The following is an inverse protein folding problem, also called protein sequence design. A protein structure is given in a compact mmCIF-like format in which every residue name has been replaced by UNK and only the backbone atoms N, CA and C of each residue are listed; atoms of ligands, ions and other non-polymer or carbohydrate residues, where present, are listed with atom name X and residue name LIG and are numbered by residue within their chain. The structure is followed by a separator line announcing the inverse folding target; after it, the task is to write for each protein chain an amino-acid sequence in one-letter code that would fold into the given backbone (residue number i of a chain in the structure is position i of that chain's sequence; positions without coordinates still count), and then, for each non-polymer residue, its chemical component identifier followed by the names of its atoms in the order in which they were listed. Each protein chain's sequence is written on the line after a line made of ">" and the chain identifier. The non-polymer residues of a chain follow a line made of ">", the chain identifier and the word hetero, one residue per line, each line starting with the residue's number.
data_IF_749068463546
#
_entry.id   IF_749068463546
#
_cell.length_a   1.000
_cell.length_b   1.000
_cell.length_c   1.000
_cell.angle_alpha   90.00
_cell.angle_beta   90.00
_cell.angle_gamma   90.00
#
_symmetry.space_group_name_H-M   'P 1'
#
loop_
_entity.id
_entity.type
_entity.pdbx_description
1 polymer ?
#
# COMPACT_ATOMS: atom_id res chain seq x y z
N UNK A 1 9.52 12.46 -8.48
CA UNK A 1 10.70 11.88 -8.25
C UNK A 1 10.76 12.25 -6.59
N UNK A 2 11.39 11.17 -6.11
CA UNK A 2 11.48 11.71 -4.23
C UNK A 2 12.68 12.18 -4.71
N UNK A 3 13.10 13.35 -4.02
CA UNK A 3 13.99 14.26 -3.84
C UNK A 3 15.53 13.71 -3.05
N UNK A 4 14.61 12.70 -1.49
CA UNK A 4 15.19 12.08 -0.31
C UNK A 4 15.64 11.01 -0.69
N UNK A 5 15.59 10.29 -1.47
CA UNK A 5 16.58 9.01 -2.09
C UNK A 5 17.38 9.42 -2.81
N UNK A 6 17.98 10.47 -3.32
CA UNK A 6 19.59 10.82 -4.00
C UNK A 6 19.63 11.95 -2.75
N UNK A 7 19.64 12.38 -1.56
CA UNK A 7 20.02 12.66 -0.44
C UNK A 7 21.10 12.28 0.02
N UNK A 8 22.48 12.64 0.68
CA UNK A 8 23.07 12.33 1.63
C UNK A 8 23.31 12.91 2.78
N UNK A 9 21.98 13.60 2.85
CA UNK A 9 22.06 14.82 4.35
C UNK A 9 20.73 14.06 5.18
N UNK A 10 20.57 14.10 5.98
CA UNK A 10 19.28 14.19 6.94
C UNK A 10 18.08 14.99 6.36
N UNK A 11 17.04 14.81 6.28
CA UNK A 11 15.79 15.42 4.91
C UNK A 11 14.64 14.91 5.51
N UNK A 12 13.23 15.83 5.45
CA UNK A 12 12.03 15.54 6.35
C UNK A 12 11.52 14.71 5.12
N UNK A 13 11.00 13.63 5.08
CA UNK A 13 9.70 13.02 4.40
C UNK A 13 8.54 13.13 5.20
N UNK A 14 7.68 12.89 4.19
CA UNK A 14 6.25 12.57 4.80
C UNK A 14 5.39 11.75 4.81
N UNK A 15 6.32 10.84 5.52
CA UNK A 15 6.26 9.07 5.84
C UNK A 15 6.85 8.27 5.57
N UNK A 16 6.75 7.54 7.13
CA UNK A 16 8.24 6.64 6.92
C UNK A 16 7.79 4.49 6.77
N UNK A 17 8.96 4.17 5.76
CA UNK A 17 8.93 2.80 5.43
C UNK A 17 9.09 2.02 7.14
N UNK A 18 8.42 0.56 7.12
CA UNK A 18 8.30 -0.37 8.33
C UNK A 18 9.66 -0.67 8.54
N UNK A 19 10.64 -0.22 8.40
CA UNK A 19 11.67 -0.11 9.18
C UNK A 19 12.25 1.55 9.68
N UNK A 20 11.06 1.85 10.46
CA UNK A 20 11.48 2.74 11.18
C UNK A 20 11.85 2.66 12.58
N UNK A 21 12.61 3.79 13.46
CA UNK A 21 12.61 4.32 14.26
C UNK A 21 11.42 5.20 15.33
N UNK A 22 10.90 4.70 16.69
CA UNK A 22 9.62 5.35 16.77
C UNK A 22 10.52 5.85 18.71
N UNK A 23 9.61 6.82 18.57
CA UNK A 23 9.76 7.48 20.26
C UNK A 23 8.17 6.51 20.86
N UNK A 24 9.14 6.02 21.76
CA UNK A 24 7.76 5.36 23.00
C UNK A 24 6.56 5.61 22.67
N UNK A 25 6.45 7.39 22.98
CA UNK A 25 5.68 8.39 23.82
C UNK A 25 4.49 7.92 22.54
N UNK A 26 4.89 7.91 20.90
CA UNK A 26 4.43 8.12 19.84
C UNK A 26 3.93 6.48 19.58
N UNK A 27 4.61 5.85 19.61
CA UNK A 27 4.12 4.55 19.77
C UNK A 27 2.93 3.80 20.13
N UNK A 28 2.66 4.71 22.06
CA UNK A 28 1.82 4.22 22.70
C UNK A 28 0.56 5.49 22.36
N UNK A 29 0.58 6.12 21.14
CA UNK A 29 -1.05 7.31 21.68
C UNK A 29 -1.46 6.81 20.27
N UNK A 30 -0.90 6.58 18.98
CA UNK A 30 -0.96 6.18 17.85
C UNK A 30 -1.42 4.53 17.73
N UNK A 31 -2.69 3.87 17.12
CA UNK A 31 -3.16 2.99 17.25
C UNK A 31 -2.82 2.05 15.54
N UNK A 32 -1.73 1.59 15.65
CA UNK A 32 -2.20 0.81 14.10
C UNK A 32 -3.82 -0.13 13.81
N UNK A 33 -3.56 0.21 12.47
CA UNK A 33 -4.44 -0.44 11.99
C UNK A 33 -4.34 -2.11 11.08
N UNK A 34 -4.50 -2.80 12.89
CA UNK A 34 -4.53 -4.20 12.56
C UNK A 34 -5.71 -4.45 11.82
N UNK A 35 -5.59 -5.09 10.82
CA UNK A 35 -6.36 -5.69 9.99
C UNK A 35 -5.54 -7.21 10.28
N UNK A 36 -6.03 -8.54 10.76
CA UNK A 36 -5.72 -9.77 10.89
C UNK A 36 -5.70 -10.97 9.49
N UNK A 37 -5.16 -9.89 8.72
CA UNK A 37 -5.12 -10.38 7.36
C UNK A 37 -3.43 -10.57 6.97
N UNK A 38 -3.47 -11.57 6.55
CA UNK A 38 -1.84 -12.54 6.55
C UNK A 38 -1.16 -11.23 5.49
N UNK A 39 -1.29 -10.44 4.86
CA UNK A 39 -0.88 -9.49 3.91
C UNK A 39 -0.96 -8.42 4.29
N UNK A 40 -0.24 -7.15 5.59
CA UNK A 40 -0.41 -6.08 5.99
C UNK A 40 0.56 -5.02 4.78
N UNK A 41 0.17 -4.57 3.36
CA UNK A 41 0.70 -4.01 2.43
C UNK A 41 -0.07 -2.46 2.67
N UNK A 42 1.33 -1.33 2.99
CA UNK A 42 1.38 -0.22 3.06
C UNK A 42 0.94 0.49 4.83
N UNK A 43 0.60 -0.62 5.86
CA UNK A 43 0.68 -0.47 7.12
C UNK A 43 1.43 0.89 7.60
N UNK A 44 2.41 0.28 7.09
CA UNK A 44 3.75 1.77 7.76
C UNK A 44 3.38 3.29 6.93
N UNK A 45 2.71 3.60 5.81
CA UNK A 45 2.32 4.80 5.10
C UNK A 45 1.24 5.38 5.63
N UNK A 46 0.14 4.32 6.19
CA UNK A 46 -1.24 4.32 6.89
C UNK A 46 -0.89 4.91 8.02
N UNK A 47 -0.03 4.34 8.90
CA UNK A 47 0.53 4.39 10.40
C UNK A 47 0.95 6.02 10.28
N UNK A 48 2.30 6.40 9.52
CA UNK A 48 3.08 6.70 9.81
C UNK A 48 2.83 8.78 8.94
N UNK A 49 1.86 8.52 7.70
CA UNK A 49 1.64 9.94 7.11
C UNK A 49 0.37 10.63 8.09
N UNK A 50 -0.57 10.17 8.88
CA UNK A 50 -1.07 11.21 9.14
C UNK A 50 -0.22 11.64 10.29
N UNK A 51 0.69 10.87 11.04
CA UNK A 51 1.59 11.08 11.80
C UNK A 51 2.72 12.62 11.38
N UNK A 52 3.06 12.12 10.50
CA UNK A 52 4.09 13.23 9.65
C UNK A 52 2.92 14.82 9.38
N UNK A 53 2.17 14.39 9.09
CA UNK A 53 1.35 16.03 9.08
C UNK A 53 1.49 16.74 10.48
N UNK A 54 1.64 16.02 11.84
CA UNK A 54 1.80 16.96 12.67
C UNK A 54 3.24 16.99 13.17
N UNK A 55 3.88 15.90 13.16
CA UNK A 55 5.11 16.23 13.60
C UNK A 55 6.43 16.00 12.09
N UNK A 56 7.40 16.01 12.72
CA UNK A 56 8.67 15.86 11.76
C UNK A 56 8.84 14.59 11.73
N UNK A 57 9.15 14.10 10.37
CA UNK A 57 9.26 12.96 10.22
C UNK A 57 10.76 13.08 9.49
N UNK A 58 11.74 12.34 10.37
CA UNK A 58 13.08 12.83 9.41
C UNK A 58 13.42 10.96 8.69
N UNK A 59 14.40 11.17 7.54
CA UNK A 59 14.62 10.09 6.77
C UNK A 59 16.24 9.96 6.89
N UNK A 60 17.10 9.60 7.31
CA UNK A 60 18.79 9.02 7.33
C UNK A 60 19.26 8.34 6.88
N UNK A 61 19.76 8.68 5.10
CA UNK A 61 20.22 7.92 4.15
C UNK A 61 21.70 7.50 4.59
N UNK A 62 21.87 7.97 6.24
CA UNK A 62 23.28 6.74 6.95
C UNK A 62 23.31 5.79 7.18
N UNK A 63 21.81 5.38 7.60
CA UNK A 63 21.36 4.53 8.24
C UNK A 63 21.17 3.52 7.19
N UNK A 64 21.72 2.52 6.91
CA UNK A 64 21.43 1.48 6.28
C UNK A 64 21.14 0.05 7.02
N UNK A 65 19.90 -0.71 6.85
CA UNK A 65 19.37 -1.69 7.35
C UNK A 65 19.38 -2.94 6.05
N UNK A 66 19.59 -4.00 6.79
CA UNK A 66 19.92 -5.19 5.90
C UNK A 66 18.76 -5.92 6.02
N UNK A 67 17.83 -6.34 4.84
CA UNK A 67 16.78 -7.50 5.50
C UNK A 67 16.99 -8.12 4.47
N UNK A 68 16.80 -9.63 5.40
CA UNK A 68 16.53 -10.50 4.77
C UNK A 68 15.11 -11.22 4.70
N UNK A 69 15.04 -11.06 3.45
CA UNK A 69 13.75 -11.49 3.01
C UNK A 69 13.80 -13.15 2.77
N UNK A 70 12.77 -13.82 3.80
CA UNK A 70 12.34 -15.24 3.55
C UNK A 70 11.40 -14.76 2.70
N UNK A 71 11.31 -15.55 1.69
CA UNK A 71 10.66 -15.33 0.80
C UNK A 71 9.19 -16.67 1.13
N UNK A 72 8.78 -16.29 1.60
CA UNK A 72 7.25 -17.22 2.32
C UNK A 72 6.53 -17.51 1.16
N UNK A 73 6.57 -18.77 -0.07
CA UNK A 73 6.46 -19.12 -1.07
C UNK A 73 4.77 -19.77 -1.10
N UNK A 74 4.08 -18.66 -0.32
CA UNK A 74 2.57 -19.06 -0.06
C UNK A 74 1.87 -18.20 -0.81
N UNK A 75 1.89 -17.31 -1.08
CA UNK A 75 1.04 -15.79 -1.46
C UNK A 75 0.79 -15.48 -2.84
N UNK A 76 -0.46 -16.04 -3.53
CA UNK A 76 -0.41 -15.60 -4.74
C UNK A 76 -0.16 -14.29 -5.31
N UNK A 77 0.31 -14.16 -6.47
CA UNK A 77 0.68 -12.67 -6.68
C UNK A 77 -0.74 -11.94 -7.39
N UNK A 78 -1.96 -12.83 -7.40
CA UNK A 78 -3.11 -12.23 -7.41
C UNK A 78 -3.51 -11.19 -6.27
N UNK A 79 -3.53 -12.41 -5.15
CA UNK A 79 -3.86 -12.09 -3.47
C UNK A 79 -3.00 -10.27 -3.34
N UNK A 80 -1.81 -10.33 -3.39
CA UNK A 80 -0.92 -9.42 -3.01
C UNK A 80 -1.39 -8.16 -3.87
N UNK A 81 -1.68 -8.36 -5.81
CA UNK A 81 -2.29 -7.43 -6.14
C UNK A 81 -3.52 -6.83 -5.45
N UNK A 82 -4.28 -7.49 -5.28
CA UNK A 82 -5.43 -7.18 -4.80
C UNK A 82 -5.18 -6.09 -3.39
N UNK A 83 -4.30 -7.01 -2.24
CA UNK A 83 -4.24 -6.30 -0.91
C UNK A 83 -3.59 -4.87 -1.80
N UNK A 84 -2.34 -4.58 -2.49
CA UNK A 84 -1.88 -3.37 -2.92
C UNK A 84 -3.13 -2.43 -3.42
N UNK A 85 -4.23 -2.86 -4.34
CA UNK A 85 -5.46 -2.07 -4.60
C UNK A 85 -6.35 -1.57 -3.62
N UNK A 86 -6.69 -2.54 -2.41
CA UNK A 86 -7.55 -2.01 -1.08
C UNK A 86 -6.99 -1.13 -0.47
N UNK A 87 -5.90 -1.46 0.12
CA UNK A 87 -5.33 -0.55 1.30
C UNK A 87 -4.87 0.46 0.08
N UNK A 88 -4.59 0.69 -1.06
CA UNK A 88 -4.45 2.03 -1.29
C UNK A 88 -5.63 3.18 -1.38
N UNK A 89 -6.85 1.94 -1.41
CA UNK A 89 -8.28 2.92 -2.21
C UNK A 89 -8.60 3.49 -0.56
N UNK A 90 -8.15 2.69 0.62
CA UNK A 90 -8.22 2.67 2.21
C UNK A 90 -7.47 4.15 2.40
N UNK A 91 -6.67 4.28 1.92
CA UNK A 91 -5.37 5.32 2.31
C UNK A 91 -6.07 6.79 1.62
N UNK A 92 -6.64 6.68 0.50
CA UNK A 92 -7.03 7.48 -0.42
C UNK A 92 -8.83 8.01 0.15
N UNK A 93 -9.23 7.11 0.93
CA UNK A 93 -10.84 7.76 1.40
C UNK A 93 -10.34 8.05 3.00
N UNK A 94 -9.46 7.62 3.57
CA UNK A 94 -9.20 8.48 4.51
C UNK A 94 -8.75 9.22 4.74
N UNK A 95 -7.99 9.70 3.93
CA UNK A 95 -6.92 11.27 3.71
C UNK A 95 -7.56 12.14 2.71
N UNK A 96 -8.77 12.55 2.96
CA UNK A 96 -9.33 13.68 2.30
C UNK A 96 -8.39 14.65 1.23
N UNK A 97 -7.44 15.03 1.35
CA UNK A 97 -6.24 15.97 0.82
C UNK A 97 -6.07 15.17 -0.68
N UNK A 98 -6.15 13.53 -0.91
CA UNK A 98 -6.11 12.78 -1.54
C UNK A 98 -7.19 12.85 -2.56
N UNK A 99 -6.69 12.93 -4.21
CA UNK A 99 -7.65 12.64 -5.37
C UNK A 99 -7.87 11.22 -5.55
N UNK A 100 -9.43 11.08 -5.90
CA UNK A 100 -9.63 9.90 -5.92
C UNK A 100 -9.48 10.37 -7.88
N UNK A 101 -9.23 10.79 -8.27
CA UNK A 101 -8.85 10.61 -10.09
C UNK A 101 -7.57 10.49 -10.19
N UNK A 102 -6.68 11.31 -9.25
CA UNK A 102 -5.20 10.49 -9.42
C UNK A 102 -4.96 9.22 -8.61
N UNK A 103 -6.08 9.01 -8.03
CA UNK A 103 -5.86 7.37 -7.48
C UNK A 103 -6.01 6.38 -8.55
N UNK A 104 -7.14 6.60 -9.59
CA UNK A 104 -7.77 5.63 -10.08
C UNK A 104 -6.75 5.40 -11.44
N UNK A 105 -6.45 7.48 -12.12
CA UNK A 105 -5.04 6.89 -12.83
C UNK A 105 -3.77 6.21 -12.98
N UNK A 106 -3.41 5.96 -11.38
CA UNK A 106 -2.38 5.25 -10.44
C UNK A 106 -2.93 4.06 -10.90
N UNK A 107 -4.43 3.73 -10.43
CA UNK A 107 -4.44 2.06 -10.60
C UNK A 107 -5.04 1.70 -12.00
N UNK A 108 -4.68 2.71 -12.83
CA UNK A 108 -5.06 2.03 -14.59
C UNK A 108 -3.38 1.60 -14.91
N UNK A 109 -2.09 2.55 -14.57
CA UNK A 109 -1.32 2.33 -14.75
C UNK A 109 -0.88 0.84 -14.43
N UNK A 110 -0.75 0.31 -12.71
CA UNK A 110 -0.42 -0.73 -11.85
C UNK A 110 -1.51 -1.95 -12.64
N UNK A 111 -2.25 -1.62 -13.11
CA UNK A 111 -3.48 -2.84 -13.83
C UNK A 111 -2.62 -2.80 -15.21
N UNK A 112 -2.24 -2.44 -16.01
CA UNK A 112 -1.42 -2.61 -16.76
C UNK A 112 -0.40 -2.99 -16.87
N UNK A 113 0.58 -3.03 -16.22
CA UNK A 113 1.65 -3.61 -15.39
C UNK A 113 1.51 -4.82 -14.84
N UNK A 114 0.36 -5.28 -14.56
CA UNK A 114 0.49 -6.57 -13.69
C UNK A 114 -0.36 -7.69 -15.07
N UNK A 115 -0.73 -6.81 -15.80
CA UNK A 115 -1.14 -7.47 -17.21
C UNK A 115 -0.14 -8.06 -17.85
N UNK A 116 0.58 -7.36 -18.24
CA UNK A 116 1.77 -7.01 -19.22
C UNK A 116 3.03 -8.06 -18.23
N UNK A 117 2.82 -8.23 -17.20
CA UNK A 117 4.12 -8.89 -16.37
C UNK A 117 3.57 -10.29 -16.86
N UNK A 118 1.73 -10.41 -16.35
CA UNK A 118 1.03 -12.05 -16.66
C UNK A 118 1.09 -12.55 -17.77
N UNK A 119 1.17 -11.60 -19.35
CA UNK A 119 1.47 -11.96 -20.43
C UNK A 119 2.50 -12.69 -20.73
N UNK A 120 3.67 -11.63 -20.55
CA UNK A 120 4.90 -12.09 -20.47
C UNK A 120 5.73 -13.55 -19.42
N UNK A 121 5.10 -13.87 -18.59
CA UNK A 121 4.74 -15.45 -17.82
C UNK A 121 4.61 -16.01 -18.57
N UNK A 122 3.29 -15.98 -19.70
CA UNK A 122 2.84 -16.66 -20.46
C UNK A 122 1.61 -17.68 -19.03
N UNK A 123 1.58 -17.12 -17.93
CA UNK A 123 0.35 -18.27 -16.95
C UNK A 123 -0.83 -17.34 -16.91
N UNK A 124 -1.57 -17.92 -17.35
CA UNK A 124 -2.96 -18.12 -17.33
C UNK A 124 -4.04 -16.52 -17.20
N UNK A 125 -3.34 -15.52 -18.46
CA UNK A 125 -3.60 -13.84 -19.11
C UNK A 125 -5.02 -13.89 -18.99
N UNK A 126 -5.54 -14.65 -19.67
CA UNK A 126 -7.18 -14.42 -19.72
C UNK A 126 -7.92 -14.74 -17.91
N UNK A 127 -7.49 -15.39 -17.26
CA UNK A 127 -7.58 -15.64 -16.19
C UNK A 127 -7.32 -14.39 -14.63
N UNK A 128 -6.50 -14.20 -15.58
CA UNK A 128 -6.12 -12.45 -14.38
C UNK A 128 -6.98 -11.39 -15.53
N UNK A 129 -6.70 -11.36 -16.69
CA UNK A 129 -7.24 -10.18 -17.00
C UNK A 129 -8.79 -10.54 -16.17
N UNK A 130 -9.52 -11.42 -16.34
CA UNK A 130 -10.97 -11.43 -15.80
C UNK A 130 -10.95 -10.92 -14.12
N UNK A 131 -9.62 -11.44 -13.45
CA UNK A 131 -9.88 -11.07 -12.10
C UNK A 131 -9.10 -9.72 -12.08
N UNK A 132 -8.73 -8.99 -12.49
CA UNK A 132 -8.32 -7.48 -12.93
C UNK A 132 -9.29 -7.02 -13.23
N UNK A 133 -10.28 -7.60 -14.33
CA UNK A 133 -11.63 -6.69 -14.44
C UNK A 133 -12.91 -6.77 -13.17
N UNK A 134 -12.68 -7.58 -12.34
CA UNK A 134 -13.65 -7.75 -11.45
C UNK A 134 -13.68 -6.88 -10.25
N UNK A 135 -12.00 -6.91 -9.96
CA UNK A 135 -11.43 -6.02 -8.67
C UNK A 135 -11.54 -4.70 -9.91
N UNK A 136 -11.13 -4.43 -10.48
CA UNK A 136 -11.60 -2.95 -10.82
C UNK A 136 -12.95 -2.22 -10.83
N UNK A 137 -13.77 -3.09 -10.98
CA UNK A 137 -15.05 -2.76 -10.88
C UNK A 137 -15.71 -2.73 -9.30
N UNK A 138 -15.14 -3.87 -8.03
CA UNK A 138 -15.02 -3.74 -7.01
C UNK A 138 -14.69 -2.45 -6.06
N UNK A 139 -13.56 -2.19 -7.08
CA UNK A 139 -12.96 -0.91 -5.89
C UNK A 139 -13.26 0.27 -7.06
N UNK A 140 -13.60 0.44 -7.99
CA UNK A 140 -14.93 1.62 -8.40
C UNK A 140 -16.25 1.76 -7.61
N UNK A 141 -17.17 0.62 -7.49
CA UNK A 141 -17.60 0.85 -6.72
C UNK A 141 -17.58 0.74 -4.85
N UNK A 142 -16.47 0.46 -4.37
CA UNK A 142 -16.27 0.93 -3.07
C UNK A 142 -15.65 2.28 -2.96
N UNK A 143 -14.81 2.78 -3.93
CA UNK A 143 -15.09 3.99 -3.85
C UNK A 143 -16.05 5.20 -4.15
N UNK A 144 -17.02 4.67 -4.36
CA UNK A 144 -18.48 5.61 -4.12
C UNK A 144 -19.27 5.00 -2.98
N UNK A 145 -18.65 3.91 -2.26
CA UNK A 145 -19.71 3.49 -1.22
C UNK A 145 -19.18 4.18 0.16
N UNK A 146 -19.78 3.97 1.14
CA UNK A 146 -19.24 4.37 2.76
C UNK A 146 -18.36 2.97 3.60
N UNK A 147 -18.65 2.01 2.19
CA UNK A 147 -18.20 0.77 3.20
C UNK A 147 -16.47 0.62 2.93
N UNK A 148 -15.71 0.15 4.12
CA UNK A 148 -14.38 0.13 4.44
C UNK A 148 -13.66 -0.97 3.84
N UNK A 149 -13.07 -0.81 2.87
CA UNK A 149 -12.00 -1.26 1.54
C UNK A 149 -11.86 -2.81 2.12
N UNK A 150 -10.75 -2.24 3.92
CA UNK A 150 -9.78 -3.45 4.21
C UNK A 150 -10.92 -4.41 5.05
N UNK A 151 -12.45 -4.23 5.33
CA UNK A 151 -13.35 -5.32 5.93
C UNK A 151 -13.66 -5.99 4.74
N UNK A 152 -13.93 -5.69 3.11
CA UNK A 152 -13.77 -6.21 2.34
C UNK A 152 -12.93 -7.67 2.04
N UNK A 153 -11.58 -6.67 2.00
CA UNK A 153 -10.33 -7.30 1.73
C UNK A 153 -10.25 -8.52 2.68
N UNK A 154 -10.50 -8.53 3.77
CA UNK A 154 -10.36 -9.38 4.53
C UNK A 154 -11.14 -10.69 4.87
N UNK A 155 -12.59 -10.23 4.83
CA UNK A 155 -13.55 -11.57 3.68
C UNK A 155 -13.42 -11.91 2.54
N UNK A 156 -12.49 -11.20 1.59
CA UNK A 156 -12.51 -12.12 0.77
C UNK A 156 -10.57 -13.31 0.63
N UNK A 157 -10.09 -13.00 1.83
CA UNK A 157 -8.75 -13.59 2.48
C UNK A 157 -8.92 -14.70 3.31
N UNK A 158 -10.02 -15.02 3.54
CA UNK A 158 -10.57 -16.01 3.99
C UNK A 158 -11.57 -17.11 3.64
#
# INVERSE_FOLDING_TARGET
>A
KFSYLDSKELCRTEWLNGASLWRASFAKSYKFEFLDARYSIYEDLIFSYPIGKLHCLLFDPAIKLRFQHEITADVSSRMVFASKCYWRLYFVKTNPEMSLLRFFWTQIGITLQHLEISYKLKSGFFSDAFFVLKLFADIVILSFSRANPLEILEKRLK
#
